data_IF_992431066211
#
_entry.id   IF_992431066211
#
_cell.length_a   1.000
_cell.length_b   1.000
_cell.length_c   1.000
_cell.angle_alpha   90.00
_cell.angle_beta   90.00
_cell.angle_gamma   90.00
#
_symmetry.space_group_name_H-M   'P 1'
#
loop_
_entity.id
_entity.type
_entity.pdbx_description
1 polymer ?
#
# COMPACT_ATOMS: atom_id res chain seq x y z
N UNK A 1 -9.67 58.93 -12.89
CA UNK A 1 -9.00 60.29 -12.58
C UNK A 1 -8.94 60.24 -11.07
N UNK A 2 -7.70 60.59 -10.39
CA UNK A 2 -6.92 60.60 -9.30
C UNK A 2 -6.07 60.17 -8.84
N UNK A 3 -5.03 59.77 -8.74
CA UNK A 3 -3.66 59.49 -8.21
C UNK A 3 -2.81 59.80 -7.11
N UNK A 4 -2.72 59.25 -6.31
CA UNK A 4 -2.10 59.42 -5.36
C UNK A 4 -0.60 58.49 -5.17
N UNK A 5 0.30 59.43 -4.69
CA UNK A 5 2.08 58.93 -5.28
C UNK A 5 2.34 58.76 -4.64
N UNK A 6 3.72 57.97 -4.15
CA UNK A 6 4.27 56.97 -3.38
C UNK A 6 5.04 57.81 -1.88
N UNK A 7 5.15 57.68 -0.26
CA UNK A 7 5.90 57.91 0.49
C UNK A 7 7.13 57.41 0.82
N UNK A 8 8.31 58.24 0.57
CA UNK A 8 9.65 57.80 0.43
C UNK A 8 9.75 58.19 2.26
N UNK A 9 10.45 56.83 2.69
CA UNK A 9 11.27 56.65 4.18
C UNK A 9 12.37 57.25 4.04
N UNK A 10 12.98 58.18 4.91
CA UNK A 10 14.45 58.91 4.83
C UNK A 10 15.02 58.24 6.29
N UNK A 11 16.29 58.09 5.72
CA UNK A 11 17.30 57.61 6.15
C UNK A 11 17.60 57.94 8.22
N UNK A 12 18.11 57.50 9.34
CA UNK A 12 18.54 57.82 10.12
C UNK A 12 19.64 57.07 10.75
N UNK A 13 20.42 58.24 10.68
CA UNK A 13 22.30 57.95 10.51
C UNK A 13 22.05 57.77 12.51
N UNK A 14 22.82 57.15 12.84
CA UNK A 14 23.89 57.10 13.98
C UNK A 14 25.06 57.08 14.30
N UNK A 15 25.20 58.01 14.68
CA UNK A 15 27.01 59.34 14.83
C UNK A 15 27.02 58.41 16.61
N UNK A 16 28.63 58.11 16.62
CA UNK A 16 29.32 57.87 17.77
C UNK A 16 28.95 58.22 19.24
N UNK A 17 29.14 57.48 20.16
CA UNK A 17 29.64 58.23 21.36
C UNK A 17 30.87 57.23 21.71
N UNK A 18 32.08 57.69 22.30
CA UNK A 18 32.76 56.13 22.71
C UNK A 18 32.59 56.48 24.06
N UNK A 19 32.92 55.73 25.03
CA UNK A 19 33.25 54.96 26.23
C UNK A 19 34.48 54.33 26.58
N UNK A 20 35.53 54.75 27.39
CA UNK A 20 36.84 54.61 27.47
C UNK A 20 36.43 53.17 28.81
N UNK A 21 37.22 52.11 28.72
CA UNK A 21 36.88 51.48 30.19
C UNK A 21 37.96 50.78 30.04
N UNK A 22 38.20 50.72 31.32
CA UNK A 22 40.06 50.57 31.38
C UNK A 22 40.26 48.38 31.74
N UNK A 23 41.24 48.19 31.13
CA UNK A 23 41.11 46.57 31.30
C UNK A 23 42.07 46.52 32.67
N UNK A 24 41.35 45.91 33.68
CA UNK A 24 42.09 45.14 34.76
C UNK A 24 42.13 43.40 34.39
N UNK A 25 43.61 43.33 34.01
CA UNK A 25 44.27 41.73 34.17
C UNK A 25 43.96 40.82 35.53
N UNK A 26 43.38 39.72 35.54
CA UNK A 26 43.57 39.41 36.64
C UNK A 26 44.00 37.78 36.20
N UNK A 27 44.91 37.47 36.45
CA UNK A 27 45.37 36.15 35.55
C UNK A 27 44.74 35.05 36.58
N UNK A 28 44.13 34.28 35.84
CA UNK A 28 43.83 32.95 36.38
C UNK A 28 44.58 31.72 36.44
N UNK A 29 45.20 31.05 37.07
CA UNK A 29 45.60 29.64 36.52
C UNK A 29 44.80 28.70 36.60
N UNK A 30 44.65 28.15 35.45
CA UNK A 30 44.11 26.82 34.81
C UNK A 30 44.68 25.79 35.25
N UNK A 31 44.61 25.22 36.65
CA UNK A 31 44.77 23.72 36.63
C UNK A 31 43.86 23.00 35.80
N UNK A 32 44.74 22.53 34.75
CA UNK A 32 43.62 21.67 33.88
C UNK A 32 43.39 20.01 34.67
N UNK A 33 42.59 19.98 35.08
CA UNK A 33 42.05 18.32 34.99
C UNK A 33 41.56 17.54 33.66
N UNK A 34 42.93 16.75 33.45
CA UNK A 34 42.88 15.63 32.75
C UNK A 34 41.63 14.76 32.64
N UNK A 35 40.11 15.10 32.55
CA UNK A 35 39.23 14.08 32.50
C UNK A 35 39.23 12.98 31.35
N UNK A 36 39.74 11.90 31.88
CA UNK A 36 39.98 10.76 31.07
C UNK A 36 38.27 9.79 30.74
N UNK A 37 38.20 10.40 29.25
CA UNK A 37 36.93 9.76 28.73
C UNK A 37 37.00 8.64 28.91
N UNK A 38 36.52 7.91 29.94
CA UNK A 38 36.39 6.38 29.65
C UNK A 38 35.10 5.96 28.60
N UNK A 39 35.60 5.02 27.50
CA UNK A 39 34.86 4.81 26.92
C UNK A 39 34.09 3.73 27.03
N UNK A 40 32.70 4.31 27.47
CA UNK A 40 31.54 3.55 27.80
C UNK A 40 30.71 3.09 26.91
N UNK A 41 30.80 2.38 26.42
CA UNK A 41 30.33 1.38 25.47
C UNK A 41 28.62 1.88 25.51
N UNK A 42 28.04 1.71 24.54
CA UNK A 42 26.66 2.80 24.75
C UNK A 42 26.00 1.85 25.33
N UNK A 43 24.89 2.27 26.61
CA UNK A 43 23.17 1.53 26.89
C UNK A 43 23.04 0.04 25.95
N UNK A 44 23.03 -0.85 26.05
CA UNK A 44 22.47 -2.03 24.92
C UNK A 44 21.02 -1.00 24.78
N UNK A 45 20.58 -1.60 23.56
CA UNK A 45 18.95 -0.69 23.12
C UNK A 45 17.76 -1.78 24.25
N UNK A 46 16.96 -0.52 24.86
CA UNK A 46 16.00 -0.77 25.90
C UNK A 46 14.78 -2.09 25.23
N UNK A 47 15.30 -3.40 25.98
CA UNK A 47 14.62 -4.65 25.49
C UNK A 47 13.08 -3.80 25.37
N UNK A 48 12.02 -3.81 24.29
CA UNK A 48 11.21 -3.62 24.13
C UNK A 48 10.61 -4.47 24.31
N UNK A 49 9.91 -5.03 25.50
CA UNK A 49 8.31 -5.35 25.37
C UNK A 49 7.23 -5.37 24.83
N UNK A 50 7.19 -5.79 23.50
CA UNK A 50 5.99 -5.31 22.48
C UNK A 50 5.28 -6.33 22.51
N UNK A 51 3.86 -6.21 23.27
CA UNK A 51 2.89 -7.38 23.12
C UNK A 51 2.95 -7.45 21.23
N UNK A 52 2.46 -9.30 21.08
CA UNK A 52 2.77 -9.96 20.09
C UNK A 52 1.96 -8.34 19.27
N UNK A 53 2.51 -8.28 18.03
CA UNK A 53 2.03 -7.71 16.99
C UNK A 53 1.05 -8.45 15.95
N UNK A 54 0.80 -9.47 16.10
CA UNK A 54 -0.18 -10.46 15.29
C UNK A 54 -1.01 -11.15 16.49
N UNK A 55 -2.37 -11.01 15.53
CA UNK A 55 -3.76 -11.93 15.84
C UNK A 55 -3.12 -14.09 15.78
N UNK A 56 -3.91 -14.35 16.54
CA UNK A 56 -3.74 -15.96 16.52
C UNK A 56 -4.57 -15.94 15.22
N UNK A 57 -4.52 -16.64 13.95
CA UNK A 57 -5.52 -17.66 13.40
C UNK A 57 -6.29 -18.27 14.28
N UNK A 58 -7.73 -17.39 14.54
CA UNK A 58 -9.06 -18.14 15.08
C UNK A 58 -9.69 -18.84 14.47
N UNK A 59 -10.84 -19.11 14.65
CA UNK A 59 -12.39 -19.72 14.62
C UNK A 59 -12.33 -18.70 13.13
N UNK A 60 -12.76 -17.57 13.21
CA UNK A 60 -12.82 -16.61 12.26
C UNK A 60 -12.24 -17.02 11.10
N UNK A 61 -11.30 -17.73 10.90
CA UNK A 61 -10.36 -17.36 9.50
C UNK A 61 -10.57 -19.17 9.10
N UNK A 62 -11.56 -20.03 9.88
CA UNK A 62 -11.20 -21.70 9.28
C UNK A 62 -12.66 -21.36 8.34
N UNK A 63 -11.42 -21.77 6.94
CA UNK A 63 -12.66 -22.25 6.16
C UNK A 63 -13.47 -23.82 5.82
N UNK A 64 -15.19 -23.87 5.51
CA UNK A 64 -15.60 -24.85 5.51
C UNK A 64 -15.14 -25.54 4.41
N UNK A 65 -14.79 -27.18 4.98
CA UNK A 65 -14.56 -28.20 3.58
C UNK A 65 -15.22 -29.43 3.51
N UNK A 66 -16.02 -29.35 2.81
CA UNK A 66 -15.63 -28.45 1.14
C UNK A 66 -16.51 -26.68 1.62
N UNK A 67 -16.15 -25.43 0.64
CA UNK A 67 -16.57 -24.75 0.64
C UNK A 67 -17.47 -24.90 0.20
N UNK A 68 -18.93 -24.75 0.88
CA UNK A 68 -20.13 -24.31 -0.07
C UNK A 68 -20.50 -23.97 -0.80
N UNK A 69 -20.71 -23.52 -2.27
CA UNK A 69 -20.89 -22.84 -3.42
C UNK A 69 -22.01 -21.88 -3.27
N UNK A 70 -21.40 -20.73 -3.52
CA UNK A 70 -21.19 -19.48 -3.50
C UNK A 70 -21.05 -18.44 -4.29
N UNK A 71 -21.60 -17.51 -5.16
CA UNK A 71 -21.48 -16.02 -5.61
C UNK A 71 -20.61 -15.22 -5.04
N UNK A 72 -19.06 -14.74 -5.89
CA UNK A 72 -18.27 -13.98 -5.63
C UNK A 72 -18.68 -13.06 -4.96
N UNK A 73 -18.13 -12.31 -3.95
CA UNK A 73 -19.13 -11.49 -3.02
C UNK A 73 -19.99 -11.81 -1.83
N UNK A 74 -20.93 -12.66 -1.92
CA UNK A 74 -21.52 -13.31 -1.15
C UNK A 74 -20.49 -13.44 0.29
N UNK A 75 -21.20 -13.27 1.22
CA UNK A 75 -20.94 -12.92 2.74
C UNK A 75 -20.89 -14.85 3.24
N UNK A 76 -20.10 -15.36 3.50
CA UNK A 76 -19.92 -16.22 4.43
C UNK A 76 -19.97 -15.84 5.82
N UNK A 77 -18.78 -15.51 6.38
CA UNK A 77 -19.72 -14.76 8.25
C UNK A 77 -18.92 -13.50 8.00
N UNK A 78 -19.77 -12.73 8.94
CA UNK A 78 -19.21 -11.49 9.64
C UNK A 78 -18.74 -11.57 11.16
N UNK A 79 -17.72 -10.96 11.49
CA UNK A 79 -17.56 -10.97 13.10
C UNK A 79 -17.22 -9.19 13.35
N UNK A 80 -17.70 -9.03 14.76
CA UNK A 80 -17.43 -7.67 14.97
C UNK A 80 -15.87 -8.03 15.97
N UNK A 81 -14.87 -7.15 15.67
CA UNK A 81 -13.73 -7.56 16.32
C UNK A 81 -13.40 -6.18 17.19
N UNK A 82 -12.31 -6.21 18.59
CA UNK A 82 -11.69 -5.70 19.38
C UNK A 82 -10.59 -5.48 19.73
N UNK A 83 -9.94 -6.22 18.72
CA UNK A 83 -8.33 -6.41 19.26
C UNK A 83 -7.68 -5.72 18.29
N UNK A 84 -8.02 -5.04 17.66
CA UNK A 84 -7.04 -4.12 17.03
C UNK A 84 -6.54 -2.43 17.77
N UNK A 85 -5.68 -2.05 17.81
CA UNK A 85 -5.01 -1.12 18.18
C UNK A 85 -4.84 0.44 16.92
N UNK A 86 -5.69 0.55 16.80
CA UNK A 86 -5.59 1.76 15.91
C UNK A 86 -5.58 3.13 17.05
N UNK A 87 -5.06 3.78 15.93
CA UNK A 87 -5.03 5.55 15.80
C UNK A 87 -5.98 6.36 16.53
N UNK A 88 -7.06 6.16 15.65
CA UNK A 88 -8.44 6.71 15.57
C UNK A 88 -9.28 5.92 16.22
N UNK A 89 -10.89 6.53 16.16
CA UNK A 89 -12.14 5.05 17.11
C UNK A 89 -12.36 4.59 15.97
N UNK A 90 -12.93 3.52 15.44
CA UNK A 90 -13.77 3.09 14.78
C UNK A 90 -14.45 1.45 15.16
N UNK A 91 -15.18 1.64 14.61
CA UNK A 91 -16.17 0.00 15.15
C UNK A 91 -15.34 -0.82 14.05
N UNK A 92 -14.97 -2.32 14.37
CA UNK A 92 -14.20 -2.75 13.48
C UNK A 92 -14.46 -4.57 13.07
N UNK A 93 -14.77 -4.99 11.89
CA UNK A 93 -15.69 -5.98 11.93
C UNK A 93 -14.69 -6.54 10.88
N UNK A 94 -14.14 -8.22 10.91
CA UNK A 94 -14.20 -8.87 10.37
C UNK A 94 -15.22 -9.63 9.15
N UNK A 95 -14.68 -9.71 7.91
CA UNK A 95 -15.64 -10.56 7.19
C UNK A 95 -14.98 -11.59 6.38
N UNK A 96 -15.69 -13.15 6.29
CA UNK A 96 -15.04 -14.10 5.24
C UNK A 96 -15.86 -13.76 4.31
N UNK A 97 -15.49 -14.20 2.79
CA UNK A 97 -16.66 -14.05 1.53
C UNK A 97 -15.98 -14.48 0.79
N UNK A 98 -17.24 -15.12 -0.70
CA UNK A 98 -17.22 -15.79 -1.54
C UNK A 98 -15.97 -15.05 -2.22
N UNK A 99 -14.80 -14.85 -2.82
CA UNK A 99 -14.09 -14.74 -4.18
C UNK A 99 -13.62 -15.90 -5.62
N UNK A 100 -13.04 -15.17 -6.39
CA UNK A 100 -12.76 -15.93 -7.48
C UNK A 100 -10.71 -16.33 -7.37
N UNK A 101 -10.44 -17.36 -7.49
CA UNK A 101 -8.80 -17.48 -7.35
C UNK A 101 -8.34 -16.92 -8.51
N UNK A 102 -7.37 -16.91 -8.70
CA UNK A 102 -6.42 -16.40 -10.12
C UNK A 102 -6.75 -17.29 -11.10
N UNK A 103 -7.35 -18.39 -10.85
CA UNK A 103 -7.90 -19.46 -11.56
C UNK A 103 -9.25 -19.55 -12.05
N UNK A 104 -10.02 -18.30 -11.68
CA UNK A 104 -11.42 -18.42 -11.43
C UNK A 104 -12.46 -19.27 -10.70
N UNK A 105 -11.59 -19.89 -10.00
CA UNK A 105 -12.26 -20.79 -9.23
C UNK A 105 -12.68 -20.09 -7.72
N UNK A 106 -14.01 -20.74 -7.33
CA UNK A 106 -14.54 -20.15 -6.03
C UNK A 106 -13.59 -20.41 -4.84
N UNK A 107 -13.38 -19.26 -3.69
CA UNK A 107 -12.31 -19.11 -2.49
C UNK A 107 -13.02 -18.51 -1.79
N UNK A 108 -12.78 -19.15 -0.67
CA UNK A 108 -12.88 -17.58 0.72
C UNK A 108 -11.65 -17.06 0.53
N UNK A 109 -12.17 -15.46 0.95
CA UNK A 109 -11.71 -14.44 1.37
C UNK A 109 -11.34 -13.80 2.51
N UNK A 110 -10.83 -13.23 3.50
CA UNK A 110 -10.99 -12.40 4.76
C UNK A 110 -10.75 -11.26 4.23
N UNK A 111 -11.52 -10.24 5.07
CA UNK A 111 -10.74 -9.01 5.16
C UNK A 111 -11.34 -8.09 6.86
N UNK A 112 -11.22 -7.01 6.24
CA UNK A 112 -11.78 -5.88 7.53
C UNK A 112 -12.45 -4.63 7.02
N UNK A 113 -13.28 -4.16 8.01
CA UNK A 113 -13.90 -3.30 7.91
C UNK A 113 -14.03 -2.32 8.83
N UNK A 114 -13.72 -1.26 8.77
CA UNK A 114 -13.51 0.05 9.86
C UNK A 114 -14.86 0.39 9.52
N UNK A 115 -15.34 1.01 10.41
CA UNK A 115 -17.42 1.64 10.17
C UNK A 115 -16.89 2.91 11.18
N UNK A 116 -16.65 4.29 10.77
CA UNK A 116 -17.02 5.50 11.94
C UNK A 116 -17.99 4.96 12.95
N UNK A 117 -17.78 5.81 13.49
CA UNK A 117 -18.57 6.20 15.19
C UNK A 117 -19.40 6.85 14.97
N UNK A 118 -20.59 6.78 15.26
CA UNK A 118 -22.22 7.67 15.25
C UNK A 118 -23.17 7.25 14.32
N UNK A 119 -24.22 7.80 14.25
CA UNK A 119 -24.91 7.76 12.78
C UNK A 119 -24.84 8.11 11.43
N UNK A 120 -24.96 7.18 10.32
CA UNK A 120 -24.68 7.18 8.70
C UNK A 120 -25.32 8.17 8.26
N UNK A 121 -24.25 9.44 7.66
CA UNK A 121 -25.05 10.09 6.87
C UNK A 121 -26.56 9.39 5.79
N UNK A 122 -27.10 10.32 5.43
CA UNK A 122 -28.10 10.01 4.56
C UNK A 122 -27.81 9.12 3.18
N UNK A 123 -27.71 7.82 3.22
CA UNK A 123 -27.66 6.96 2.28
C UNK A 123 -26.38 5.89 2.17
N UNK A 124 -25.89 6.23 3.96
CA UNK A 124 -24.94 5.78 4.40
C UNK A 124 -23.40 6.13 4.48
N UNK A 125 -22.96 5.22 5.10
CA UNK A 125 -21.31 5.56 4.96
C UNK A 125 -20.66 5.70 3.43
N UNK A 126 -20.35 6.55 3.13
CA UNK A 126 -19.08 6.80 1.59
C UNK A 126 -18.14 5.52 2.11
N UNK A 127 -17.72 4.91 0.85
CA UNK A 127 -16.62 3.56 1.23
C UNK A 127 -15.15 3.56 0.45
N UNK A 128 -14.60 3.70 1.41
CA UNK A 128 -12.88 3.29 0.54
C UNK A 128 -13.02 2.14 0.61
N UNK A 129 -12.57 1.45 -0.30
CA UNK A 129 -11.76 -0.01 -1.09
C UNK A 129 -10.61 0.17 -0.18
N UNK A 130 -9.68 -0.76 0.36
CA UNK A 130 -7.95 -0.16 0.89
C UNK A 130 -7.14 -1.40 -0.16
N UNK A 131 -6.30 -1.05 -0.62
CA UNK A 131 -5.19 -2.53 -1.38
C UNK A 131 -4.36 -1.58 -0.53
N UNK A 132 -4.07 -3.13 0.12
CA UNK A 132 -2.49 -3.36 1.26
C UNK A 132 -1.22 -3.50 0.16
N UNK A 133 -0.48 -3.25 1.14
CA UNK A 133 0.95 -3.02 0.57
C UNK A 133 1.30 -5.25 0.23
N UNK A 134 2.49 -5.11 0.01
CA UNK A 134 3.12 -6.35 0.09
C UNK A 134 2.93 -7.06 1.58
N UNK A 135 2.24 -8.20 2.02
CA UNK A 135 2.14 -8.68 2.87
C UNK A 135 3.21 -10.06 3.14
N UNK A 136 3.64 -10.51 2.27
CA UNK A 136 3.89 -11.79 2.24
C UNK A 136 3.33 -12.90 1.59
N UNK A 137 3.21 -13.92 1.43
CA UNK A 137 2.19 -15.03 0.75
C UNK A 137 1.94 -16.21 1.50
N UNK A 138 2.08 -16.47 2.77
CA UNK A 138 1.85 -17.23 3.81
C UNK A 138 0.33 -17.16 4.43
N UNK A 139 -0.53 -18.27 4.48
CA UNK A 139 -1.60 -17.61 5.23
C UNK A 139 -1.58 -16.91 6.77
N UNK A 140 -0.54 -17.02 7.44
CA UNK A 140 -0.26 -15.89 8.89
C UNK A 140 -0.04 -14.37 7.85
N UNK A 141 -0.10 -14.05 6.92
CA UNK A 141 0.49 -13.41 6.25
C UNK A 141 -0.44 -12.08 6.22
N UNK A 142 -1.86 -12.14 6.62
CA UNK A 142 -3.40 -11.28 6.10
C UNK A 142 -2.79 -9.84 7.00
N UNK A 143 -2.99 -9.26 6.60
CA UNK A 143 -3.28 -7.80 7.46
C UNK A 143 -4.16 -8.13 8.65
N UNK A 144 -5.43 -8.66 8.34
CA UNK A 144 -6.20 -8.02 9.44
C UNK A 144 -5.68 -9.52 10.61
N UNK A 145 -4.84 -9.91 10.77
CA UNK A 145 -4.23 -10.48 11.35
C UNK A 145 -3.39 -9.59 12.28
N UNK A 146 -2.73 -8.41 11.86
CA UNK A 146 -1.68 -7.56 12.38
C UNK A 146 -2.92 -6.36 13.28
N UNK A 147 -2.55 -6.57 14.50
CA UNK A 147 -3.55 -5.55 15.92
C UNK A 147 -3.34 -4.24 15.09
N UNK A 148 -2.53 -3.82 14.14
CA UNK A 148 -2.23 -2.32 13.55
C UNK A 148 -3.03 -2.23 12.09
N UNK A 149 -3.28 -3.77 11.70
CA UNK A 149 -3.90 -3.64 10.23
C UNK A 149 -2.60 -2.98 9.11
N UNK A 150 -1.20 -3.06 9.51
CA UNK A 150 -0.61 -2.46 8.94
C UNK A 150 -0.59 -1.33 8.75
N UNK A 151 -1.34 -1.31 7.84
CA UNK A 151 -1.41 0.80 7.53
C UNK A 151 -2.86 1.30 8.14
N UNK A 152 -3.00 0.74 9.60
CA UNK A 152 -4.24 1.13 10.58
C UNK A 152 -4.30 2.72 10.86
N UNK A 153 -3.01 3.19 11.56
CA UNK A 153 -3.03 4.83 11.14
C UNK A 153 -3.75 5.53 10.50
N UNK A 154 -3.99 5.18 8.95
CA UNK A 154 -4.08 5.73 7.72
C UNK A 154 -5.41 5.35 7.81
N UNK A 155 -5.79 3.63 7.68
CA UNK A 155 -7.34 3.37 7.59
C UNK A 155 -8.12 4.22 8.81
N UNK A 156 -7.75 4.17 9.64
CA UNK A 156 -8.28 4.69 11.04
C UNK A 156 -8.91 6.34 11.01
N UNK A 157 -7.96 6.51 10.68
CA UNK A 157 -8.06 8.50 9.92
C UNK A 157 -8.91 8.34 8.92
N UNK A 158 -9.04 7.60 7.80
CA UNK A 158 -10.23 7.55 6.87
C UNK A 158 -11.36 7.42 8.16
N UNK A 159 -11.76 6.31 8.69
CA UNK A 159 -12.91 6.35 9.59
C UNK A 159 -13.30 7.42 10.24
N UNK A 160 -12.40 7.88 10.89
CA UNK A 160 -12.94 9.14 11.57
C UNK A 160 -13.14 10.73 10.88
N UNK A 161 -12.45 10.42 9.36
CA UNK A 161 -13.11 11.65 8.77
C UNK A 161 -14.81 11.10 8.02
N UNK A 162 -14.81 10.32 8.46
CA UNK A 162 -16.37 9.90 8.12
C UNK A 162 -16.39 9.12 6.66
N UNK A 163 -15.36 8.14 6.37
CA UNK A 163 -15.64 7.25 5.35
C UNK A 163 -15.44 5.73 5.81
N UNK A 164 -16.26 4.93 5.87
CA UNK A 164 -15.89 3.73 6.05
C UNK A 164 -14.92 2.58 4.75
N UNK A 165 -14.01 2.03 5.79
CA UNK A 165 -12.99 1.50 4.93
C UNK A 165 -12.50 -0.26 4.65
N UNK A 166 -12.95 -0.37 3.89
CA UNK A 166 -13.41 -2.23 3.60
C UNK A 166 -11.36 -2.60 3.27
N UNK A 167 -11.09 -3.40 3.78
CA UNK A 167 -9.55 -4.04 3.69
C UNK A 167 -9.93 -5.21 3.07
N UNK A 168 -9.22 -6.05 1.87
CA UNK A 168 -9.37 -7.47 1.90
C UNK A 168 -7.48 -7.82 2.11
N UNK A 169 -7.94 -9.21 2.98
CA UNK A 169 -6.64 -9.57 2.67
C UNK A 169 -6.25 -10.24 1.38
N UNK A 170 -6.70 -10.82 0.18
CA UNK A 170 -6.17 -11.40 -0.57
C UNK A 170 -6.62 -12.80 -0.52
N UNK A 171 -7.06 -13.33 -1.55
CA UNK A 171 -7.17 -15.02 -1.63
C UNK A 171 -5.54 -15.83 -1.09
N UNK A 172 -5.98 -16.14 -0.27
CA UNK A 172 -4.60 -17.09 0.28
C UNK A 172 -4.02 -16.32 1.84
N UNK A 173 -4.51 -15.38 1.96
CA UNK A 173 -4.08 -14.65 3.08
C UNK A 173 -5.18 -14.66 4.20
N UNK A 174 -4.59 -15.88 5.41
CA UNK A 174 -5.57 -15.74 6.38
C UNK A 174 -6.60 -17.30 6.09
N UNK A 175 -6.45 -17.61 4.64
CA UNK A 175 -7.50 -19.08 4.68
C UNK A 175 -6.63 -19.64 3.69
N UNK A 176 -7.44 -20.98 3.74
CA UNK A 176 -6.42 -21.83 3.50
C UNK A 176 -6.30 -22.13 1.77
N UNK A 177 -6.25 -21.28 1.21
CA UNK A 177 -5.92 -20.95 -0.20
C UNK A 177 -4.75 -20.72 -0.81
N UNK A 178 -4.28 -20.66 -1.81
CA UNK A 178 -2.72 -20.36 -2.23
C UNK A 178 -2.64 -18.75 -2.76
N UNK A 179 -2.22 -17.83 -2.27
CA UNK A 179 -1.86 -16.37 -2.64
C UNK A 179 -0.98 -16.58 -3.82
N UNK A 180 -1.73 -16.18 -4.93
CA UNK A 180 -1.14 -15.33 -6.19
C UNK A 180 -0.38 -13.83 -5.60
N UNK A 181 0.70 -14.12 -4.76
CA UNK A 181 1.41 -12.55 -5.13
C UNK A 181 1.73 -11.78 -6.10
N UNK A 182 1.60 -10.67 -6.29
CA UNK A 182 1.70 -9.76 -7.38
C UNK A 182 0.54 -10.04 -8.72
N UNK A 183 -0.08 -11.31 -8.20
CA UNK A 183 -1.22 -11.10 -9.67
C UNK A 183 -2.54 -10.18 -9.40
N UNK A 184 -2.06 -8.76 -9.58
CA UNK A 184 -3.14 -7.72 -9.79
C UNK A 184 -4.28 -7.96 -10.36
N UNK A 185 -4.80 -8.83 -11.29
CA UNK A 185 -6.13 -8.83 -11.24
C UNK A 185 -6.61 -9.43 -10.18
N UNK A 186 -6.49 -10.82 -9.81
CA UNK A 186 -6.82 -11.59 -8.71
C UNK A 186 -7.35 -10.71 -7.66
N UNK A 187 -6.38 -9.93 -6.94
CA UNK A 187 -6.50 -9.49 -6.20
C UNK A 187 -7.10 -7.89 -6.30
N UNK A 188 -7.20 -7.23 -7.13
CA UNK A 188 -8.72 -6.56 -7.57
C UNK A 188 -9.64 -6.73 -7.70
N UNK A 189 -9.80 -8.19 -8.23
CA UNK A 189 -11.42 -9.29 -7.85
C UNK A 189 -11.43 -9.41 -6.40
N UNK A 190 -10.50 -9.62 -5.65
CA UNK A 190 -10.76 -9.88 -4.20
C UNK A 190 -11.50 -8.93 -3.54
N UNK A 191 -10.46 -7.14 -3.71
CA UNK A 191 -11.53 -6.05 -3.71
C UNK A 191 -12.21 -5.53 -4.08
N UNK A 192 -12.96 -5.89 -5.09
CA UNK A 192 -14.62 -6.02 -5.64
C UNK A 192 -15.49 -6.58 -4.83
N UNK A 193 -14.92 -8.10 -4.83
CA UNK A 193 -15.75 -8.58 -4.09
C UNK A 193 -16.25 -8.69 -2.43
N UNK A 194 -15.23 -8.29 -1.94
CA UNK A 194 -15.30 -7.14 -0.45
C UNK A 194 -16.49 -6.50 -0.64
N UNK A 195 -16.88 -5.56 -1.70
CA UNK A 195 -17.90 -4.89 -1.35
C UNK A 195 -19.38 -5.30 -1.22
N UNK A 196 -19.99 -5.78 -1.82
CA UNK A 196 -20.95 -6.26 -1.32
C UNK A 196 -20.91 -6.95 0.05
N UNK A 197 -19.93 -7.84 -0.28
CA UNK A 197 -20.29 -9.17 1.21
C UNK A 197 -19.98 -7.78 2.71
N UNK A 198 -18.98 -6.57 1.99
CA UNK A 198 -19.27 -6.13 3.39
C UNK A 198 -20.71 -4.94 3.62
N UNK A 199 -21.33 -5.04 2.53
CA UNK A 199 -22.90 -4.52 2.74
C UNK A 199 -23.72 -5.45 2.94
N UNK A 200 -23.30 -7.07 2.82
CA UNK A 200 -24.50 -7.66 3.40
C UNK A 200 -23.78 -7.78 4.93
N UNK A 201 -22.91 -7.22 5.24
CA UNK A 201 -22.80 -7.86 6.76
C UNK A 201 -22.84 -6.55 7.54
N UNK A 202 -22.94 -5.41 6.54
CA UNK A 202 -22.96 -3.56 7.88
C UNK A 202 -23.97 -2.58 7.01
N UNK A 203 -25.42 -3.07 6.37
CA UNK A 203 -26.16 -2.40 5.89
C UNK A 203 -25.73 -0.49 6.23
N UNK A 204 -25.56 -0.15 6.52
CA UNK A 204 -24.85 0.94 6.99
C UNK A 204 -23.94 1.50 5.46
N UNK A 205 -23.79 0.68 5.29
CA UNK A 205 -22.60 1.27 4.06
C UNK A 205 -23.12 1.26 2.87
N UNK A 206 -22.51 2.53 2.47
CA UNK A 206 -23.35 3.11 1.02
C UNK A 206 -23.17 2.73 -0.02
N UNK A 207 -23.69 3.17 -1.17
CA UNK A 207 -23.64 2.21 -2.49
C UNK A 207 -22.06 3.04 -2.83
N UNK A 208 -21.82 4.21 -2.96
CA UNK A 208 -20.87 5.32 -3.65
C UNK A 208 -19.41 4.49 -2.80
N UNK A 209 -18.45 4.65 -3.80
CA UNK A 209 -17.11 4.36 -3.57
C UNK A 209 -16.08 4.71 -4.42
N UNK A 210 -14.71 4.47 -3.62
CA UNK A 210 -13.62 4.83 -4.55
C UNK A 210 -12.76 3.81 -4.08
N UNK A 211 -11.32 3.36 -4.62
CA UNK A 211 -10.53 2.43 -3.98
C UNK A 211 -9.19 3.22 -4.01
N UNK A 212 -8.48 3.33 -2.79
CA UNK A 212 -7.26 3.39 -2.65
C UNK A 212 -6.27 2.38 -1.85
N UNK A 213 -4.95 2.63 -2.90
CA UNK A 213 -4.22 1.69 -2.51
C UNK A 213 -2.20 1.60 -2.53
N UNK A 214 -1.87 1.17 -1.29
CA UNK A 214 -0.12 1.66 -1.63
C UNK A 214 0.37 0.13 -1.82
N UNK A 215 1.80 0.86 -2.54
CA UNK A 215 2.69 0.09 -3.16
C UNK A 215 2.11 -1.50 -3.99
N UNK A 216 2.13 -2.76 -3.63
CA UNK A 216 1.45 -3.13 -4.38
C UNK A 216 0.19 -3.36 -4.65
N UNK A 217 -0.61 -2.29 -3.73
CA UNK A 217 -1.91 -2.41 -3.33
C UNK A 217 -1.90 -1.32 -4.38
N UNK A 218 -1.44 -0.24 -4.82
CA UNK A 218 -1.50 1.17 -5.86
C UNK A 218 -1.57 0.02 -6.95
N UNK A 219 -0.97 -0.89 -7.17
CA UNK A 219 -1.28 -1.17 -8.91
C UNK A 219 -2.78 -2.24 -8.69
N UNK A 220 -2.86 -2.31 -7.53
CA UNK A 220 -4.08 -3.44 -7.65
C UNK A 220 -5.39 -2.49 -7.20
N UNK A 221 -5.19 -1.09 -7.23
CA UNK A 221 -5.88 0.27 -7.66
C UNK A 221 -6.41 0.31 -8.84
N UNK A 222 -4.99 0.46 -9.12
CA UNK A 222 -5.52 0.82 -11.09
C UNK A 222 -5.94 -0.49 -11.61
N UNK A 223 -6.08 -1.54 -11.55
CA UNK A 223 -6.83 -2.59 -11.72
C UNK A 223 -7.65 -2.79 -11.45
N UNK A 224 -8.29 -2.41 -10.10
CA UNK A 224 -9.83 -2.89 -10.06
C UNK A 224 -10.83 -1.30 -10.41
N UNK A 225 -9.97 -0.33 -10.94
CA UNK A 225 -10.43 0.76 -12.10
C UNK A 225 -10.75 0.26 -13.54
N UNK A 226 -10.05 -0.30 -13.86
CA UNK A 226 -9.87 -1.38 -15.22
C UNK A 226 -11.27 -2.26 -15.22
N UNK A 227 -11.15 -3.47 -14.04
CA UNK A 227 -11.87 -4.22 -13.74
C UNK A 227 -13.37 -3.63 -13.62
N UNK A 228 -13.62 -2.60 -12.70
CA UNK A 228 -15.07 -1.75 -12.54
C UNK A 228 -15.39 -1.08 -14.04
N UNK A 229 -14.36 -0.53 -14.75
CA UNK A 229 -14.73 -0.08 -15.79
C UNK A 229 -15.45 -0.78 -16.84
N UNK A 230 -14.92 -2.10 -17.18
CA UNK A 230 -15.33 -3.04 -17.96
C UNK A 230 -16.77 -3.81 -17.31
N UNK A 231 -16.90 -3.33 -15.91
CA UNK A 231 -17.98 -4.10 -14.98
C UNK A 231 -19.35 -3.16 -15.29
N UNK A 232 -19.00 -2.17 -15.23
CA UNK A 232 -19.83 -0.95 -15.36
C UNK A 232 -20.53 -0.45 -14.17
N UNK A 233 -20.11 0.00 -13.14
CA UNK A 233 -20.69 0.04 -12.09
C UNK A 233 -20.75 1.60 -11.73
N UNK A 234 -22.26 2.34 -11.59
CA UNK A 234 -22.43 4.01 -11.83
C UNK A 234 -22.08 4.13 -10.16
N UNK A 235 -21.65 3.21 -9.16
CA UNK A 235 -21.31 3.87 -8.11
C UNK A 235 -19.60 4.12 -7.74
N UNK A 236 -18.61 3.65 -8.69
CA UNK A 236 -17.54 3.71 -8.15
C UNK A 236 -17.24 5.04 -8.92
N UNK A 237 -16.27 5.99 -8.42
CA UNK A 237 -16.12 7.13 -8.73
C UNK A 237 -14.72 6.93 -8.83
N UNK A 238 -13.79 6.31 -8.76
CA UNK A 238 -11.82 6.48 -9.43
C UNK A 238 -11.47 5.75 -7.86
N UNK A 239 -9.84 5.76 -8.31
CA UNK A 239 -8.98 5.27 -7.36
C UNK A 239 -7.58 6.35 -6.97
N UNK A 240 -7.14 5.93 -6.11
CA UNK A 240 -5.94 6.84 -5.65
C UNK A 240 -5.48 5.73 -5.64
N UNK A 241 -3.85 5.93 -6.45
CA UNK A 241 -2.94 4.63 -6.15
C UNK A 241 -1.48 5.43 -5.89
N UNK A 242 -0.97 4.85 -4.75
CA UNK A 242 0.46 5.90 -4.09
C UNK A 242 1.46 4.48 -3.94
N UNK A 243 2.56 5.34 -4.79
CA UNK A 243 3.98 4.22 -4.57
C UNK A 243 3.81 3.36 -5.07
N UNK A 244 3.72 2.71 -6.31
CA UNK A 244 3.60 1.54 -6.87
C UNK A 244 3.25 1.23 -8.08
N UNK A 245 2.82 1.93 -9.55
CA UNK A 245 1.95 1.38 -10.18
C UNK A 245 3.36 1.52 -11.08
N UNK A 246 3.68 0.04 -11.96
CA UNK A 246 4.97 0.08 -12.99
C UNK A 246 4.06 -0.74 -13.85
N UNK A 247 5.18 -1.00 -14.95
CA UNK A 247 4.47 -2.12 -15.57
C UNK A 247 5.67 -3.32 -14.92
N UNK A 248 4.81 -4.86 -14.86
CA UNK A 248 5.70 -5.80 -14.25
C UNK A 248 7.04 -6.46 -14.79
N UNK A 249 7.03 -6.37 -15.90
CA UNK A 249 8.75 -6.79 -16.24
C UNK A 249 9.33 -5.57 -16.17
N UNK A 250 9.30 -4.81 -15.98
CA UNK A 250 10.30 -3.85 -15.77
C UNK A 250 10.43 -3.55 -14.30
N UNK A 251 9.79 -3.77 -13.36
CA UNK A 251 9.89 -3.46 -12.13
C UNK A 251 10.61 -4.93 -11.35
N UNK A 252 9.80 -6.01 -11.66
CA UNK A 252 10.76 -7.61 -11.60
C UNK A 252 11.88 -7.32 -12.25
N UNK A 253 12.66 -7.18 -13.42
CA UNK A 253 14.02 -6.70 -13.78
C UNK A 253 14.80 -6.06 -13.05
N UNK A 254 14.04 -4.78 -12.38
CA UNK A 254 15.17 -4.05 -11.47
C UNK A 254 15.16 -4.92 -10.14
N UNK A 255 14.10 -5.57 -9.73
CA UNK A 255 14.24 -6.54 -8.14
C UNK A 255 15.33 -7.53 -8.42
N UNK A 256 15.67 -7.86 -9.82
CA UNK A 256 16.62 -8.81 -10.21
C UNK A 256 17.91 -8.47 -9.87
N UNK A 257 18.07 -7.34 -10.38
CA UNK A 257 19.76 -6.36 -10.19
C UNK A 257 20.11 -5.51 -8.48
N UNK A 258 18.58 -5.11 -7.84
CA UNK A 258 18.55 -4.43 -6.65
C UNK A 258 18.31 -5.22 -5.52
N UNK A 259 18.59 -4.66 -4.44
CA UNK A 259 18.40 -4.54 -2.98
C UNK A 259 16.90 -5.67 -2.76
N UNK A 260 16.03 -5.67 -3.83
CA UNK A 260 14.98 -6.36 -3.75
C UNK A 260 14.58 -7.45 -3.74
N UNK A 261 16.19 -8.18 -5.01
CA UNK A 261 16.06 -9.39 -5.66
C UNK A 261 15.53 -10.58 -4.50
N UNK A 262 15.21 -10.21 -3.46
CA UNK A 262 14.80 -11.59 -2.50
C UNK A 262 13.31 -11.81 -2.61
N UNK A 263 12.42 -10.39 -3.55
CA UNK A 263 11.13 -10.69 -3.45
C UNK A 263 10.89 -11.51 -4.58
N UNK A 264 11.76 -12.09 -5.78
CA UNK A 264 11.04 -12.53 -6.59
C UNK A 264 11.47 -14.25 -6.48
N UNK A 265 11.06 -14.44 -5.18
CA UNK A 265 10.75 -16.08 -4.65
C UNK A 265 9.51 -15.62 -4.38
N UNK A 266 8.81 -14.56 -3.80
CA UNK A 266 7.09 -14.62 -4.25
C UNK A 266 6.39 -14.57 -5.58
N UNK A 267 7.29 -13.84 -6.30
CA UNK A 267 7.36 -13.58 -7.64
C UNK A 267 6.90 -15.04 -8.86
N UNK A 268 8.43 -16.25 -7.98
CA UNK A 268 8.15 -17.32 -8.68
C UNK A 268 6.48 -18.59 -7.88
N UNK A 269 6.12 -17.75 -6.35
CA UNK A 269 5.24 -18.43 -6.13
C UNK A 269 4.18 -17.58 -7.13
N UNK A 270 3.62 -16.39 -7.16
CA UNK A 270 2.45 -15.75 -7.87
C UNK A 270 2.33 -16.39 -8.97
N UNK A 271 3.61 -16.52 -10.00
CA UNK A 271 3.23 -17.47 -11.42
C UNK A 271 2.90 -18.74 -11.04
N UNK A 272 3.38 -19.89 -10.46
CA UNK A 272 3.45 -20.80 -10.02
C UNK A 272 1.51 -21.10 -9.42
N UNK A 273 1.36 -20.17 -8.84
CA UNK A 273 -0.01 -19.99 -8.59
C UNK A 273 -1.37 -20.01 -9.44
N UNK A 274 -0.68 -19.15 -10.26
CA UNK A 274 -1.82 -18.71 -11.73
C UNK A 274 -1.44 -20.19 -13.00
N UNK A 275 0.01 -20.55 -12.65
CA UNK A 275 0.36 -21.21 -14.05
C UNK A 275 1.14 -22.43 -13.44
N UNK A 276 -0.22 -23.40 -12.80
CA UNK A 276 0.42 -24.71 -11.94
C UNK A 276 1.70 -25.75 -12.76
N UNK A 277 1.82 -25.56 -14.05
CA UNK A 277 2.29 -26.10 -14.99
C UNK A 277 4.05 -25.70 -14.97
N UNK A 278 3.57 -24.20 -14.47
CA UNK A 278 5.37 -23.72 -14.56
C UNK A 278 6.07 -24.45 -13.11
N UNK A 279 7.16 -24.08 -13.19
CA UNK A 279 8.29 -24.85 -12.13
C UNK A 279 9.01 -23.86 -11.87
N UNK A 280 9.16 -23.88 -10.73
CA UNK A 280 10.12 -22.85 -9.82
C UNK A 280 11.44 -22.50 -10.31
N UNK A 281 12.31 -23.87 -10.39
CA UNK A 281 13.32 -24.30 -10.98
C UNK A 281 13.45 -23.65 -12.78
N UNK A 282 12.68 -23.51 -13.13
CA UNK A 282 12.65 -22.74 -14.45
C UNK A 282 13.16 -21.45 -14.27
N UNK A 283 13.07 -20.82 -12.94
CA UNK A 283 13.20 -19.63 -13.21
C UNK A 283 14.60 -19.43 -11.59
N UNK A 284 14.02 -20.29 -10.50
CA UNK A 284 15.06 -20.04 -9.33
C UNK A 284 16.72 -20.54 -9.65
N UNK A 285 17.24 -19.96 -9.61
CA UNK A 285 18.34 -21.17 -9.21
C UNK A 285 18.81 -21.75 -7.64
N UNK A 286 19.42 -23.11 -7.69
CA UNK A 286 19.30 -24.38 -7.04
C UNK A 286 19.83 -23.34 -5.24
N UNK A 287 20.25 -22.29 -5.37
CA UNK A 287 21.00 -21.67 -3.67
C UNK A 287 19.67 -21.04 -3.47
N UNK A 288 18.64 -20.57 -4.27
CA UNK A 288 17.24 -19.74 -3.82
C UNK A 288 16.01 -20.56 -3.87
N UNK A 289 16.26 -22.34 -3.94
CA UNK A 289 15.03 -22.91 -3.54
C UNK A 289 15.11 -23.14 -2.11
N UNK A 290 15.86 -23.10 -1.14
CA UNK A 290 15.85 -23.02 0.65
C UNK A 290 14.88 -21.67 1.02
N UNK A 291 15.36 -20.42 0.03
CA UNK A 291 14.69 -19.52 0.49
C UNK A 291 13.29 -19.70 0.06
N UNK A 292 13.05 -19.48 -0.93
CA UNK A 292 11.61 -20.02 -1.58
C UNK A 292 10.58 -20.99 -0.64
N UNK A 293 11.09 -22.27 -0.31
CA UNK A 293 10.53 -22.88 0.55
C UNK A 293 10.86 -22.10 2.29
N UNK A 294 11.43 -21.31 2.59
CA UNK A 294 11.35 -20.60 3.91
C UNK A 294 9.79 -19.46 3.82
N UNK A 295 9.89 -18.96 2.78
CA UNK A 295 9.07 -18.18 2.49
C UNK A 295 7.56 -18.37 2.30
N UNK A 296 7.19 -19.67 2.77
CA UNK A 296 5.91 -21.22 2.71
C UNK A 296 5.43 -20.36 4.10
N UNK A 297 6.46 -20.53 4.79
CA UNK A 297 6.01 -20.00 6.39
C UNK A 297 6.18 -19.01 6.89
N UNK A 298 6.51 -18.36 6.05
CA UNK A 298 7.32 -16.59 6.63
C UNK A 298 6.66 -15.27 5.96
N UNK A 299 6.40 -13.95 6.14
CA UNK A 299 5.81 -13.30 5.56
C UNK A 299 6.82 -12.42 5.05
N UNK A 300 7.89 -12.17 5.21
CA UNK A 300 8.99 -11.62 4.81
C UNK A 300 10.75 -12.39 4.53
N UNK A 301 11.14 -12.58 3.26
CA UNK A 301 12.08 -12.88 2.53
C UNK A 301 13.90 -12.53 3.17
N UNK A 302 13.70 -11.50 3.79
CA UNK A 302 15.10 -11.19 4.65
C UNK A 302 15.51 -11.67 5.66
N UNK A 303 14.11 -12.12 6.62
CA UNK A 303 14.55 -12.90 7.75
C UNK A 303 15.22 -14.65 7.53
N UNK A 304 14.88 -14.96 5.67
CA UNK A 304 15.51 -16.11 5.59
C UNK A 304 17.09 -16.52 5.25
N UNK A 305 17.44 -17.88 4.08
CA UNK A 305 18.37 -18.24 4.24
C UNK A 305 18.84 -16.86 3.20
N UNK A 306 19.80 -16.33 3.18
CA UNK A 306 20.24 -15.55 2.31
C UNK A 306 21.20 -15.94 1.21
N UNK A 307 20.68 -15.09 -0.19
CA UNK A 307 21.37 -15.55 -1.59
C UNK A 307 21.53 -14.35 -2.17
N UNK A 308 22.69 -14.62 -2.85
CA UNK A 308 23.06 -13.06 -3.02
C UNK A 308 22.45 -13.14 -4.67
N UNK A 309 22.12 -11.81 -4.76
CA UNK A 309 21.37 -11.14 -6.52
C UNK A 309 22.18 -12.19 -7.59
N UNK A 310 22.66 -12.13 -7.90
CA UNK A 310 23.70 -13.25 -9.17
C UNK A 310 23.41 -14.72 -8.34
N UNK A 311 22.75 -15.13 -7.69
CA UNK A 311 22.34 -16.59 -7.31
C UNK A 311 21.22 -17.12 -7.48
N UNK A 312 20.53 -15.79 -7.14
CA UNK A 312 18.99 -16.10 -7.22
C UNK A 312 18.39 -16.55 -8.42
N UNK A 313 18.61 -16.07 -9.68
CA UNK A 313 17.79 -16.52 -10.64
C UNK A 313 18.95 -17.15 -11.71
N UNK A 314 17.89 -18.42 -12.43
CA UNK A 314 19.11 -18.64 -13.65
C UNK A 314 18.95 -17.83 -14.91
N UNK A 315 19.92 -17.66 -16.01
CA UNK A 315 20.12 -16.81 -16.80
C UNK A 315 19.25 -17.05 -17.96
N UNK A 316 18.36 -16.05 -18.62
CA UNK A 316 17.67 -16.18 -18.96
C UNK A 316 15.68 -16.69 -18.72
N UNK A 317 15.59 -16.34 -17.13
CA UNK A 317 14.39 -16.83 -16.44
C UNK A 317 13.73 -15.72 -17.05
N UNK A 318 13.69 -14.34 -17.62
CA UNK A 318 12.48 -13.73 -17.67
C UNK A 318 12.28 -14.35 -19.66
N UNK A 319 12.96 -15.26 -19.95
CA UNK A 319 12.11 -15.41 -21.23
C UNK A 319 10.72 -16.78 -21.05
N UNK A 320 10.62 -17.25 -20.03
CA UNK A 320 9.81 -18.34 -19.44
C UNK A 320 9.06 -17.96 -20.40
N UNK A 321 8.02 -18.53 -20.51
CA UNK A 321 6.30 -18.70 -21.42
C UNK A 321 5.75 -17.87 -20.18
N UNK A 322 5.87 -18.80 -18.90
CA UNK A 322 4.94 -18.52 -18.14
C UNK A 322 5.15 -17.08 -17.67
N UNK A 323 6.27 -16.88 -17.14
CA UNK A 323 6.65 -15.47 -16.35
C UNK A 323 5.93 -14.62 -17.40
N UNK A 324 6.31 -14.63 -18.90
CA UNK A 324 5.89 -13.87 -19.77
C UNK A 324 4.15 -13.40 -19.95
N UNK A 325 3.52 -14.45 -19.64
CA UNK A 325 1.74 -14.65 -19.44
C UNK A 325 1.68 -13.99 -18.52
N UNK A 326 2.73 -13.94 -17.29
CA UNK A 326 2.04 -13.86 -16.07
C UNK A 326 2.85 -11.49 -15.83
N UNK A 327 3.60 -11.28 -16.53
CA UNK A 327 3.47 -9.85 -17.10
C UNK A 327 2.50 -9.36 -18.06
N UNK A 328 2.65 -10.18 -19.18
CA UNK A 328 0.75 -9.49 -20.03
C UNK A 328 -0.54 -9.32 -19.08
N UNK A 329 -0.67 -10.46 -18.56
CA UNK A 329 -1.60 -10.49 -17.13
C UNK A 329 -2.26 -9.48 -16.39
N UNK A 330 -0.74 -9.12 -15.98
CA UNK A 330 -0.77 -8.00 -14.91
C UNK A 330 -0.33 -6.91 -15.51
N UNK A 331 -0.05 -6.66 -16.64
CA UNK A 331 0.13 -5.03 -17.40
C UNK A 331 -1.32 -4.09 -17.10
N UNK A 332 -1.18 -2.63 -16.82
CA UNK A 332 -1.85 -1.65 -16.22
C UNK A 332 -1.75 -1.22 -17.68
N UNK A 333 -3.14 -0.32 -17.92
CA UNK A 333 -3.04 0.69 -19.26
C UNK A 333 -3.28 0.21 -20.20
N UNK A 334 -3.72 -1.34 -20.27
CA UNK A 334 -3.96 -1.60 -21.46
C UNK A 334 -5.63 -1.66 -21.61
N UNK A 335 -6.29 -1.30 -20.97
CA UNK A 335 -7.61 -1.54 -21.34
C UNK A 335 -8.22 0.15 -20.07
N UNK A 336 -9.34 1.15 -20.52
CA UNK A 336 -9.53 2.44 -19.93
C UNK A 336 -10.21 1.75 -18.51
N UNK A 337 -9.99 2.44 -17.39
CA UNK A 337 -10.37 2.49 -16.40
C UNK A 337 -12.11 3.24 -16.29
N UNK A 338 -12.23 3.88 -17.41
CA UNK A 338 -13.63 4.94 -17.45
C UNK A 338 -13.78 5.83 -16.10
N UNK A 339 -13.16 5.43 -15.28
CA UNK A 339 -12.91 6.36 -14.10
C UNK A 339 -12.03 7.60 -13.24
N UNK A 340 -12.04 8.43 -13.13
CA UNK A 340 -10.81 9.14 -12.37
C UNK A 340 -9.65 8.53 -11.82
N UNK A 341 -8.38 8.69 -12.25
CA UNK A 341 -7.42 8.32 -11.05
C UNK A 341 -6.49 9.39 -10.65
N UNK A 342 -5.98 8.94 -9.57
CA UNK A 342 -5.09 9.79 -8.71
C UNK A 342 -3.77 8.92 -8.40
N UNK A 343 -2.70 9.53 -9.33
CA UNK A 343 -1.84 8.38 -9.15
C UNK A 343 -0.33 9.09 -8.12
N UNK A 344 -0.11 8.93 -7.09
CA UNK A 344 1.38 9.40 -6.64
C UNK A 344 2.44 8.66 -6.30
N UNK A 345 3.42 9.30 -6.58
CA UNK A 345 4.83 8.56 -6.41
C UNK A 345 5.93 9.75 -5.66
N UNK A 346 6.58 8.80 -5.30
CA UNK A 346 7.86 9.90 -4.50
C UNK A 346 9.27 10.17 -5.64
N UNK A 347 9.87 10.71 -5.38
CA UNK A 347 10.67 11.07 -6.80
C UNK A 347 12.44 10.38 -6.32
N UNK A 348 12.14 10.05 -4.72
CA UNK A 348 13.16 9.54 -4.50
C UNK A 348 13.23 7.77 -3.80
N UNK A 349 12.07 7.06 -4.51
CA UNK A 349 11.32 5.75 -4.52
C UNK A 349 12.45 5.18 -5.31
N UNK A 350 13.09 3.89 -4.70
CA UNK A 350 14.09 3.29 -5.13
C UNK A 350 13.65 2.01 -5.55
N UNK A 351 12.26 1.24 -5.34
CA UNK A 351 11.59 0.16 -5.37
C UNK A 351 10.77 0.39 -6.62
N UNK A 352 9.79 1.12 -6.44
CA UNK A 352 9.21 1.77 -7.77
C UNK A 352 9.60 2.77 -8.39
N UNK A 353 10.79 3.34 -8.97
CA UNK A 353 11.11 4.83 -9.47
C UNK A 353 10.10 5.70 -10.18
N UNK A 354 9.99 6.69 -9.74
CA UNK A 354 9.13 7.54 -10.50
C UNK A 354 8.84 7.98 -11.68
N UNK A 355 10.29 7.26 -12.59
CA UNK A 355 10.02 7.17 -14.21
C UNK A 355 8.85 6.01 -14.36
N UNK A 356 9.04 5.10 -13.62
CA UNK A 356 8.67 3.73 -14.26
C UNK A 356 7.19 3.78 -14.13
N UNK A 357 6.09 4.67 -12.88
CA UNK A 357 5.08 4.85 -12.59
C UNK A 357 4.62 6.31 -13.77
N UNK A 358 5.58 7.19 -14.24
CA UNK A 358 5.66 7.78 -15.86
C UNK A 358 4.73 7.57 -16.84
N UNK A 359 5.89 6.00 -17.01
CA UNK A 359 5.55 5.67 -18.26
C UNK A 359 3.87 4.52 -18.43
N UNK A 360 3.88 4.31 -16.61
CA UNK A 360 2.44 3.74 -16.36
C UNK A 360 1.38 4.66 -16.96
N UNK A 361 1.40 5.74 -16.31
CA UNK A 361 0.52 7.04 -16.37
C UNK A 361 0.37 7.50 -17.48
N UNK A 362 1.55 7.66 -18.60
CA UNK A 362 1.18 7.85 -20.13
C UNK A 362 0.39 7.07 -20.42
N UNK A 363 0.78 5.48 -20.57
CA UNK A 363 -0.10 4.35 -20.75
C UNK A 363 -2.04 3.88 -20.24
N UNK A 364 -1.90 4.78 -19.35
CA UNK A 364 -3.28 5.88 -18.95
C UNK A 364 -3.73 6.48 -19.64
N UNK A 365 -3.08 7.52 -20.07
CA UNK A 365 -3.67 8.66 -20.38
C UNK A 365 -3.93 8.19 -22.36
N UNK A 366 -2.97 7.45 -22.86
CA UNK A 366 -3.23 6.90 -24.18
C UNK A 366 -4.53 5.72 -24.33
N UNK A 367 -5.40 5.66 -23.27
CA UNK A 367 -6.89 5.02 -23.14
C UNK A 367 -7.56 5.95 -22.87
N UNK A 368 -6.86 7.28 -22.96
CA UNK A 368 -8.11 8.40 -22.80
C UNK A 368 -8.82 8.10 -20.87
N UNK A 369 -7.56 7.74 -20.33
CA UNK A 369 -8.33 8.14 -18.68
C UNK A 369 -8.12 9.38 -17.84
N UNK A 370 -8.88 9.90 -16.99
CA UNK A 370 -8.61 10.86 -16.25
C UNK A 370 -7.69 10.78 -15.07
N UNK A 371 -6.40 11.63 -15.90
CA UNK A 371 -5.17 10.89 -14.34
C UNK A 371 -4.50 12.06 -14.04
N UNK A 372 -4.72 12.32 -12.76
CA UNK A 372 -3.78 13.10 -12.12
C UNK A 372 -2.90 12.78 -11.87
N UNK A 373 -1.19 13.19 -11.84
CA UNK A 373 -0.35 12.21 -11.55
C UNK A 373 0.45 13.44 -10.88
N UNK A 374 0.56 12.88 -9.28
CA UNK A 374 1.39 14.06 -8.50
C UNK A 374 2.87 13.35 -8.30
N UNK A 375 3.79 14.26 -8.29
CA UNK A 375 4.92 13.97 -7.72
C UNK A 375 5.87 14.67 -6.80
N UNK A 376 6.24 13.60 -5.47
CA UNK A 376 6.52 14.50 -4.35
C UNK A 376 8.48 14.17 -4.40
N UNK A 377 8.87 15.42 -4.46
CA UNK A 377 10.23 15.70 -4.65
C UNK A 377 11.04 15.06 -3.22
N UNK A 378 11.99 14.57 -3.55
CA UNK A 378 12.88 13.51 -2.46
C UNK A 378 12.47 12.97 -1.29
N UNK A 379 10.83 12.53 -1.48
CA UNK A 379 10.39 11.67 -0.99
C UNK A 379 10.61 10.23 -1.81
N UNK A 380 10.53 9.06 -0.65
CA UNK A 380 10.59 7.57 -1.10
C UNK A 380 9.26 6.98 -1.14
N UNK A 381 9.15 5.58 -1.13
CA UNK A 381 8.26 5.15 -1.24
C UNK A 381 7.23 4.92 0.21
N UNK A 382 7.91 5.05 1.63
CA UNK A 382 7.32 5.27 2.88
C UNK A 382 6.87 6.46 3.30
N UNK A 383 7.55 7.52 2.93
CA UNK A 383 7.16 8.72 3.43
C UNK A 383 6.13 9.19 2.53
N UNK A 384 6.20 8.66 1.19
CA UNK A 384 5.05 9.36 0.07
C UNK A 384 3.74 9.10 1.05
N UNK A 385 3.64 7.77 1.40
CA UNK A 385 2.36 7.26 1.96
C UNK A 385 1.63 8.64 2.40
N UNK A 386 2.29 8.80 3.93
CA UNK A 386 1.89 10.18 4.84
C UNK A 386 2.04 11.33 4.38
N UNK A 387 3.26 11.86 3.64
CA UNK A 387 3.43 13.36 3.12
C UNK A 387 2.25 13.20 2.13
N UNK A 388 1.34 12.51 1.57
CA UNK A 388 0.59 12.62 0.46
C UNK A 388 -0.98 12.66 0.81
N UNK A 389 -1.50 12.69 2.45
CA UNK A 389 -2.33 11.97 3.05
C UNK A 389 -3.57 13.73 2.65
N UNK A 390 -3.05 14.46 2.68
CA UNK A 390 -4.18 15.76 2.28
C UNK A 390 -4.43 15.61 0.88
N UNK A 391 -3.60 15.55 0.32
CA UNK A 391 -4.09 15.26 -1.34
C UNK A 391 -4.73 13.90 -1.62
N UNK A 392 -4.67 13.14 -0.56
CA UNK A 392 -5.66 12.23 -1.09
C UNK A 392 -6.58 12.13 -0.72
N UNK A 393 -7.00 12.82 0.89
CA UNK A 393 -8.43 13.07 1.21
C UNK A 393 -9.19 14.25 0.42
N UNK A 394 -8.27 15.72 -0.23
CA UNK A 394 -8.69 16.04 -0.93
C UNK A 394 -9.60 15.75 -2.04
N UNK A 395 -8.73 14.56 -2.89
CA UNK A 395 -9.08 14.03 -4.36
C UNK A 395 -10.15 13.28 -3.61
N UNK A 396 -10.26 12.17 -2.66
CA UNK A 396 -11.77 11.67 -2.15
C UNK A 396 -12.92 12.21 -1.77
N UNK A 397 -12.72 12.96 -1.51
CA UNK A 397 -13.79 14.44 -0.79
C UNK A 397 -14.55 14.45 -2.33
N UNK A 398 -13.68 15.14 -2.99
CA UNK A 398 -14.22 15.92 -4.40
C UNK A 398 -14.77 14.93 -5.06
N UNK A 399 -14.70 13.57 -5.24
CA UNK A 399 -15.00 12.45 -6.14
C UNK A 399 -16.49 12.06 -5.28
N UNK A 400 -16.62 12.22 -4.13
CA UNK A 400 -17.84 11.69 -3.14
C UNK A 400 -18.85 13.39 -3.28
N UNK A 401 -18.23 14.37 -3.71
CA UNK A 401 -19.35 15.35 -3.65
C UNK A 401 -19.36 15.42 -5.18
N UNK A 402 -19.02 15.03 -6.57
CA UNK A 402 -19.42 15.03 -7.56
C UNK A 402 -19.02 16.03 -8.45
N UNK A 403 -17.41 16.39 -7.55
CA UNK A 403 -16.81 17.73 -8.08
C UNK A 403 -15.75 16.85 -9.92
N UNK A 404 -15.73 17.81 -10.58
CA UNK A 404 -14.54 17.24 -12.29
C UNK A 404 -13.58 16.81 -11.08
N UNK A 405 -13.15 15.81 -11.88
CA UNK A 405 -11.88 14.80 -11.78
C UNK A 405 -10.70 16.18 -12.51
N UNK A 406 -9.35 16.34 -11.73
CA UNK A 406 -8.51 17.23 -12.56
C UNK A 406 -7.95 16.27 -13.08
N UNK A 407 -7.27 16.23 -14.17
CA UNK A 407 -6.39 15.87 -15.26
C UNK A 407 -4.94 16.51 -15.45
N UNK A 408 -3.75 15.59 -15.51
CA UNK A 408 -2.73 16.14 -16.44
C UNK A 408 -1.88 15.25 -17.05
N UNK A 409 -3.01 14.74 -18.11
CA UNK A 409 -2.88 13.67 -19.52
C UNK A 409 -2.55 15.17 -20.44
N UNK A 410 -1.73 14.95 -20.91
CA UNK A 410 -1.27 15.66 -22.59
C UNK A 410 -2.37 15.92 -23.28
#
# INVERSE_FOLDING_TARGET
MKTFPPRRLSNLDFSRSGIFLIALWTAVSLTGVAVSAQDQAPPPPPKSHHAPRTLLLGKFYETPEPLPAGKPGELIRPEQAYDYHLSYEASTFRILYHSLSARGKDVAVSGVVLVPDGAPPAGGWPVIAWAHDFAGSARQCAPSLLKNLNEGPLLSMYASLGYAVIASDYAGLGTNFSHAAFDTRSNAMDLIFSIPAARAALPQLGKKWVVAGYSQGASVAVGVAEAVGEMGDPNFLGAVSIAGVADPQEMFERFANGPEHSMLVFLAQGVKTVYPAFRIEEMLAEKAIPLYQYIGNACEARSGPQVAPNEMLKPGWENNLNIKKFWERNRLGERPAHSPLLVISGEADTAVPAEFTARAVDQLCRQKDRVLFVKYPGLNESAVLGNSVSEQISWIKARFSGLPAPSNCP
#
